data_IF_166418125452
#
_entry.id   IF_166418125452
#
_cell.length_a   1.000
_cell.length_b   1.000
_cell.length_c   1.000
_cell.angle_alpha   90.00
_cell.angle_beta   90.00
_cell.angle_gamma   90.00
#
_symmetry.space_group_name_H-M   'P 1'
#
loop_
_entity.id
_entity.type
_entity.pdbx_description
1 polymer ?
#
# COMPACT_ATOMS: atom_id res chain seq x y z
N UNK A 1 -4.92 -25.02 -7.13
CA UNK A 1 -4.11 -24.65 -6.36
C UNK A 1 -4.71 -23.15 -5.57
N UNK A 2 -4.75 -22.10 -4.33
CA UNK A 2 -5.21 -21.24 -4.17
C UNK A 2 -3.73 -20.29 -3.84
N UNK A 3 -3.96 -18.88 -3.93
CA UNK A 3 -2.56 -18.28 -4.25
C UNK A 3 -1.89 -18.26 -2.52
N UNK A 4 -2.85 -18.18 -1.86
CA UNK A 4 -2.01 -18.45 0.11
C UNK A 4 -0.98 -19.72 -0.32
N UNK A 5 -2.04 -20.46 -0.80
CA UNK A 5 -0.85 -21.94 -0.60
C UNK A 5 0.32 -21.98 -1.69
N UNK A 6 -0.10 -21.12 -2.77
CA UNK A 6 0.99 -21.18 -3.85
C UNK A 6 1.83 -20.48 -3.07
N UNK A 7 1.93 -19.09 -2.71
CA UNK A 7 3.01 -18.44 -1.91
C UNK A 7 4.10 -18.74 -0.97
N UNK A 8 3.02 -20.09 0.00
CA UNK A 8 4.02 -20.90 0.88
C UNK A 8 4.94 -21.81 0.25
N UNK A 9 5.15 -22.24 -0.43
CA UNK A 9 5.97 -22.96 -1.70
C UNK A 9 6.61 -22.94 -2.29
N UNK A 10 6.44 -20.97 -3.35
CA UNK A 10 6.93 -21.01 -3.94
C UNK A 10 7.29 -19.63 -3.69
N UNK A 11 8.03 -18.87 -4.83
CA UNK A 11 8.65 -17.79 -5.22
C UNK A 11 7.83 -17.17 -6.29
N UNK A 12 7.48 -16.06 -5.94
CA UNK A 12 6.18 -15.55 -7.11
C UNK A 12 6.98 -14.33 -7.62
N UNK A 13 6.36 -14.49 -8.71
CA UNK A 13 7.07 -13.79 -10.07
C UNK A 13 5.80 -12.82 -10.81
N UNK A 14 5.42 -11.85 -9.98
CA UNK A 14 4.58 -10.95 -11.08
C UNK A 14 5.46 -10.54 -12.51
N UNK A 15 4.04 -9.97 -13.00
CA UNK A 15 4.30 -9.48 -14.38
C UNK A 15 5.26 -8.09 -14.36
N UNK A 16 5.18 -6.82 -15.18
CA UNK A 16 6.08 -6.04 -14.70
C UNK A 16 4.96 -4.70 -15.49
N UNK A 17 5.54 -3.37 -16.16
CA UNK A 17 5.16 -2.21 -16.52
C UNK A 17 4.41 -2.67 -17.35
N UNK A 18 2.71 -2.32 -17.28
CA UNK A 18 1.45 -2.31 -17.81
C UNK A 18 1.65 -0.64 -18.48
N UNK A 19 1.81 0.01 -17.49
CA UNK A 19 1.25 1.60 -18.32
C UNK A 19 2.34 2.07 -19.71
N UNK A 20 3.95 1.55 -19.44
CA UNK A 20 4.59 1.74 -20.03
C UNK A 20 5.03 1.22 -21.14
N UNK A 21 3.98 -0.24 -21.34
CA UNK A 21 3.82 -0.95 -22.29
C UNK A 21 2.42 -0.16 -23.15
N UNK A 22 1.44 -0.15 -22.53
CA UNK A 22 0.67 0.81 -23.13
C UNK A 22 1.20 1.96 -24.10
N UNK A 23 1.75 2.68 -23.46
CA UNK A 23 2.39 4.00 -24.26
C UNK A 23 3.12 3.63 -25.34
N UNK A 24 3.99 2.35 -25.44
CA UNK A 24 4.79 2.08 -26.28
C UNK A 24 3.64 1.51 -27.80
N UNK A 25 2.63 0.88 -27.19
CA UNK A 25 1.70 0.21 -28.15
C UNK A 25 0.96 1.61 -28.64
N UNK A 26 0.94 2.81 -28.23
CA UNK A 26 0.17 3.88 -28.60
C UNK A 26 0.75 4.58 -29.54
N UNK A 27 2.51 4.65 -29.12
CA UNK A 27 3.17 5.74 -29.82
C UNK A 27 3.14 7.24 -29.26
N UNK A 28 3.11 7.09 -27.99
CA UNK A 28 3.10 8.32 -26.96
C UNK A 28 1.83 7.83 -25.81
N UNK A 29 1.73 9.01 -25.27
CA UNK A 29 0.59 9.15 -24.24
C UNK A 29 -0.79 8.88 -24.55
N UNK A 30 -1.14 8.25 -23.46
CA UNK A 30 -2.15 6.76 -23.21
C UNK A 30 -3.81 7.83 -22.65
N UNK A 31 -3.64 8.85 -21.84
CA UNK A 31 -4.65 9.30 -21.75
C UNK A 31 -4.69 9.72 -20.15
N UNK A 32 -5.37 10.08 -19.03
CA UNK A 32 -5.67 10.13 -17.53
C UNK A 32 -6.17 8.61 -17.74
N UNK A 33 -6.76 8.41 -18.16
CA UNK A 33 -7.25 6.88 -17.36
C UNK A 33 -7.18 5.85 -18.52
N UNK A 34 -6.15 5.01 -18.76
CA UNK A 34 -5.49 4.18 -18.99
C UNK A 34 -6.65 2.46 -19.48
N UNK A 35 -7.34 3.12 -18.63
CA UNK A 35 -8.02 1.88 -17.76
C UNK A 35 -9.32 1.48 -18.83
N UNK A 36 -9.56 3.07 -19.80
CA UNK A 36 -10.87 3.03 -20.69
C UNK A 36 -10.25 1.90 -21.66
N UNK A 37 -9.24 1.80 -21.95
CA UNK A 37 -8.86 0.60 -23.13
C UNK A 37 -8.86 -0.29 -22.73
N UNK A 38 -9.18 -1.32 -21.52
CA UNK A 38 -10.16 -2.52 -21.48
C UNK A 38 -10.92 -2.27 -22.61
N UNK A 39 -11.99 -1.70 -22.55
CA UNK A 39 -13.51 -1.58 -23.47
C UNK A 39 -12.80 -0.72 -24.87
N UNK A 40 -12.11 0.16 -25.17
CA UNK A 40 -11.65 0.76 -26.75
C UNK A 40 -10.91 0.23 -27.44
N UNK A 41 -9.51 -0.59 -26.63
CA UNK A 41 -8.47 -1.26 -27.00
C UNK A 41 -8.27 -2.61 -26.50
N UNK A 42 -9.46 -3.20 -26.39
CA UNK A 42 -8.95 -4.77 -25.22
C UNK A 42 -8.30 -5.50 -25.93
N UNK A 43 -7.55 -5.66 -27.44
CA UNK A 43 -6.35 -6.55 -28.10
C UNK A 43 -5.11 -6.18 -27.55
N UNK A 44 -5.03 -4.50 -27.58
CA UNK A 44 -3.98 -4.30 -26.64
C UNK A 44 -3.64 -4.23 -25.40
N UNK A 45 -4.80 -4.36 -24.56
CA UNK A 45 -4.38 -4.65 -23.60
C UNK A 45 -3.93 -6.44 -23.31
N UNK A 46 -4.71 -7.37 -23.85
CA UNK A 46 -4.73 -8.64 -23.75
C UNK A 46 -3.79 -8.97 -24.38
N UNK A 47 -2.64 -8.09 -25.30
CA UNK A 47 -1.35 -8.51 -25.82
C UNK A 47 -0.76 -8.59 -24.62
N UNK A 48 -0.24 -7.46 -23.95
CA UNK A 48 0.42 -6.90 -22.99
C UNK A 48 0.16 -8.38 -21.64
N UNK A 49 -0.64 -8.69 -21.28
CA UNK A 49 -1.23 -9.58 -20.67
C UNK A 49 -0.39 -10.91 -21.16
N UNK A 50 -0.89 -11.16 -22.12
CA UNK A 50 -0.16 -12.54 -22.70
C UNK A 50 1.37 -12.81 -22.93
N UNK A 51 2.35 -11.46 -23.32
CA UNK A 51 3.48 -11.37 -23.30
C UNK A 51 4.02 -11.37 -21.93
N UNK A 52 3.48 -10.98 -20.73
CA UNK A 52 4.23 -11.00 -19.39
C UNK A 52 3.55 -12.97 -18.63
N UNK A 53 2.30 -13.59 -19.53
CA UNK A 53 2.24 -14.60 -18.87
C UNK A 53 3.50 -15.74 -19.81
N UNK A 54 3.75 -15.55 -20.90
CA UNK A 54 4.55 -15.91 -21.70
C UNK A 54 6.20 -16.06 -21.68
N UNK A 55 6.61 -14.53 -20.71
CA UNK A 55 7.47 -14.33 -20.03
C UNK A 55 7.53 -15.01 -18.73
N UNK A 56 6.88 -15.93 -18.44
CA UNK A 56 6.63 -16.80 -17.14
C UNK A 56 6.55 -16.55 -15.72
N UNK A 57 5.32 -15.11 -16.01
CA UNK A 57 4.83 -14.56 -14.60
C UNK A 57 3.99 -15.75 -14.14
N UNK A 58 4.09 -15.80 -12.51
CA UNK A 58 2.41 -16.24 -11.88
C UNK A 58 1.50 -15.66 -11.98
N UNK A 59 1.52 -14.51 -11.29
CA UNK A 59 0.39 -13.23 -11.31
C UNK A 59 0.64 -12.56 -12.77
N UNK A 60 -0.61 -12.29 -12.92
CA UNK A 60 -1.13 -11.37 -13.75
C UNK A 60 -1.84 -9.62 -13.10
N UNK A 61 -1.36 -8.67 -13.70
CA UNK A 61 -1.76 -8.05 -13.07
C UNK A 61 -3.15 -6.90 -13.82
N UNK A 62 -3.83 -6.57 -13.08
CA UNK A 62 -5.29 -6.66 -14.13
C UNK A 62 -4.45 -4.98 -14.91
N UNK A 63 -5.63 -4.23 -15.61
CA UNK A 63 -5.41 -3.08 -16.26
C UNK A 63 -6.61 -2.18 -15.02
N UNK A 64 -6.16 -2.33 -14.23
CA UNK A 64 -7.42 -1.93 -13.05
C UNK A 64 -7.03 -0.26 -12.24
N UNK A 65 -5.51 -0.34 -12.21
CA UNK A 65 -5.01 0.61 -11.39
C UNK A 65 -5.41 1.54 -10.57
N UNK A 66 -5.86 3.07 -11.59
CA UNK A 66 -6.46 3.89 -11.45
C UNK A 66 -8.23 3.72 -11.67
N UNK A 67 -8.88 2.89 -11.64
CA UNK A 67 -9.87 2.58 -11.72
C UNK A 67 -11.41 2.61 -10.50
N UNK A 68 -11.08 3.89 -10.24
CA UNK A 68 -11.32 4.39 -8.96
C UNK A 68 -12.32 5.61 -9.35
N UNK A 69 -13.57 5.78 -8.68
CA UNK A 69 -14.73 6.66 -8.86
C UNK A 69 -14.12 7.78 -9.34
N UNK A 70 -13.52 8.39 -8.26
CA UNK A 70 -12.27 10.30 -8.62
C UNK A 70 -11.82 10.65 -9.78
N UNK A 71 -10.88 9.28 -10.53
CA UNK A 71 -10.13 9.45 -11.60
C UNK A 71 -11.69 8.58 -12.92
N UNK A 72 -12.64 7.73 -12.79
CA UNK A 72 -13.55 7.67 -14.01
C UNK A 72 -14.80 8.34 -13.68
N UNK A 73 -14.80 8.85 -12.73
CA UNK A 73 -15.95 10.19 -12.63
C UNK A 73 -17.14 9.42 -11.83
N UNK A 74 -17.75 8.01 -11.85
CA UNK A 74 -18.09 7.32 -10.99
C UNK A 74 -18.01 5.94 -10.49
N UNK A 75 -18.41 6.01 -9.24
CA UNK A 75 -18.29 4.59 -8.58
C UNK A 75 -18.91 3.33 -9.94
N UNK A 76 -19.92 3.32 -10.29
CA UNK A 76 -20.40 2.31 -11.23
C UNK A 76 -19.41 2.07 -12.54
N UNK A 77 -18.77 3.75 -13.21
CA UNK A 77 -17.98 3.14 -13.93
C UNK A 77 -16.50 2.86 -13.76
N UNK A 78 -15.73 3.06 -13.14
CA UNK A 78 -15.00 2.48 -12.44
C UNK A 78 -15.41 1.05 -11.98
N UNK A 79 -16.52 0.72 -11.43
CA UNK A 79 -16.59 -0.85 -11.26
C UNK A 79 -16.81 -1.71 -12.87
N UNK A 80 -17.03 -0.97 -14.07
CA UNK A 80 -17.80 -1.21 -14.93
C UNK A 80 -15.90 -1.54 -16.01
N UNK A 81 -14.92 -0.84 -15.60
CA UNK A 81 -13.74 -0.78 -15.84
C UNK A 81 -13.13 -1.40 -14.81
N UNK A 82 -12.97 -1.69 -13.74
CA UNK A 82 -12.26 -2.88 -12.98
C UNK A 82 -13.40 -5.23 -13.71
N UNK A 83 -14.46 -4.66 -13.73
CA UNK A 83 -14.95 -5.71 -14.20
C UNK A 83 -14.22 -5.90 -15.42
N UNK A 84 -14.16 -5.48 -16.68
CA UNK A 84 -13.73 -5.30 -17.75
C UNK A 84 -11.90 -5.76 -17.73
N UNK A 85 -11.41 -4.78 -16.97
CA UNK A 85 -9.67 -5.11 -16.94
C UNK A 85 -9.40 -6.98 -16.55
N UNK A 86 -10.11 -7.24 -15.38
CA UNK A 86 -10.27 -8.35 -14.30
C UNK A 86 -10.36 -9.51 -15.76
N UNK A 87 -11.36 -9.63 -16.28
CA UNK A 87 -11.82 -10.46 -17.75
C UNK A 87 -11.09 -10.45 -18.35
N UNK A 88 -10.52 -9.50 -18.73
CA UNK A 88 -9.51 -9.39 -19.94
C UNK A 88 -8.13 -10.11 -19.98
N UNK A 89 -8.04 -9.40 -18.20
CA UNK A 89 -6.53 -10.21 -17.92
C UNK A 89 -6.67 -12.11 -17.70
N UNK A 90 -8.03 -12.49 -17.38
CA UNK A 90 -8.28 -13.78 -17.17
C UNK A 90 -8.11 -14.60 -18.40
N UNK A 91 -8.80 -14.04 -19.59
CA UNK A 91 -9.07 -14.54 -20.75
C UNK A 91 -7.45 -14.71 -21.36
N UNK A 92 -6.71 -13.67 -20.77
CA UNK A 92 -5.65 -13.34 -21.48
C UNK A 92 -4.36 -14.70 -21.34
N UNK A 93 -4.27 -14.49 -20.20
CA UNK A 93 -3.42 -15.20 -19.33
C UNK A 93 -4.45 -16.70 -18.63
N UNK A 94 -4.50 -17.91 -19.52
CA UNK A 94 -4.85 -18.79 -18.95
C UNK A 94 -3.84 -19.20 -17.79
N UNK A 95 -4.99 -20.28 -16.71
CA UNK A 95 -3.93 -21.09 -15.86
C UNK A 95 -2.75 -19.79 -14.85
N UNK A 96 -3.04 -18.34 -14.78
CA UNK A 96 -2.29 -17.77 -13.69
C UNK A 96 -3.29 -17.02 -13.19
N UNK A 97 -2.51 -16.75 -11.86
CA UNK A 97 -3.13 -16.00 -11.16
C UNK A 97 -3.48 -14.21 -11.34
N UNK A 98 -4.62 -13.77 -11.06
CA UNK A 98 -4.96 -12.84 -11.34
C UNK A 98 -5.25 -11.51 -10.62
N UNK A 99 -4.43 -10.43 -10.36
CA UNK A 99 -4.19 -9.87 -9.36
C UNK A 99 -5.61 -8.69 -10.00
N UNK A 100 -6.29 -8.09 -8.95
CA UNK A 100 -7.08 -6.91 -8.75
C UNK A 100 -5.85 -5.67 -8.30
N UNK A 101 -6.04 -4.95 -9.60
CA UNK A 101 -4.68 -3.90 -8.92
C UNK A 101 -5.36 -2.46 -9.11
N UNK A 102 -5.11 -1.97 -7.48
CA UNK A 102 -5.26 -0.68 -7.28
C UNK A 102 -4.69 -0.14 -6.56
N UNK A 103 -4.50 1.10 -7.06
CA UNK A 103 -3.64 2.21 -6.91
C UNK A 103 -4.13 3.33 -5.86
N UNK A 104 -3.37 4.49 -5.79
CA UNK A 104 -3.90 5.77 -5.02
C UNK A 104 -5.18 6.09 -5.49
N UNK A 105 -5.97 7.12 -4.67
CA UNK A 105 -7.16 7.39 -5.23
C UNK A 105 -6.78 8.88 -6.16
N UNK A 106 -5.91 9.38 -5.97
CA UNK A 106 -5.34 10.44 -6.38
C UNK A 106 -5.86 12.10 -5.88
N UNK A 107 -6.26 11.87 -4.65
CA UNK A 107 -6.53 12.84 -3.25
C UNK A 107 -5.42 12.64 -2.15
N UNK A 108 -5.63 13.83 -1.60
CA UNK A 108 -4.85 13.84 -0.17
C UNK A 108 -5.75 13.65 0.70
N UNK A 109 -5.16 12.84 1.71
CA UNK A 109 -6.42 12.43 2.55
C UNK A 109 -6.55 13.87 3.80
N UNK A 110 -7.51 14.13 4.50
CA UNK A 110 -7.29 14.83 5.81
C UNK A 110 -6.18 14.59 6.60
N UNK A 111 -5.38 15.72 7.40
CA UNK A 111 -6.09 16.93 7.23
C UNK A 111 -5.25 17.88 6.07
N UNK A 112 -4.56 16.87 5.12
CA UNK A 112 -3.67 17.68 4.20
C UNK A 112 -4.32 17.90 2.80
N UNK A 113 -5.37 16.98 2.51
CA UNK A 113 -6.28 17.45 1.44
C UNK A 113 -8.00 17.41 2.14
N UNK A 114 -8.88 16.98 1.53
CA UNK A 114 -10.36 16.96 1.36
C UNK A 114 -11.00 15.94 1.50
N UNK A 115 -9.79 14.56 1.36
CA UNK A 115 -10.57 13.16 1.48
C UNK A 115 -10.76 12.21 2.63
N UNK A 116 -12.01 12.44 3.43
CA UNK A 116 -11.68 11.88 4.64
C UNK A 116 -11.43 10.43 4.48
N UNK A 117 -11.16 10.09 5.48
CA UNK A 117 -10.60 8.25 5.76
C UNK A 117 -12.02 7.39 5.41
N UNK A 118 -12.98 7.76 5.70
CA UNK A 118 -14.30 6.97 5.57
C UNK A 118 -14.29 6.92 4.00
N UNK A 119 -14.41 7.99 2.97
CA UNK A 119 -14.83 8.31 1.58
C UNK A 119 -13.47 7.41 0.95
N UNK A 120 -12.45 6.88 1.14
CA UNK A 120 -11.80 6.63 0.81
C UNK A 120 -12.03 4.98 0.88
N UNK A 121 -11.96 4.84 2.66
CA UNK A 121 -12.25 3.53 2.56
C UNK A 121 -13.63 2.86 1.75
N UNK A 122 -14.74 3.86 1.79
CA UNK A 122 -15.70 3.20 0.89
C UNK A 122 -15.69 3.46 -0.50
N UNK A 123 -14.46 4.23 -0.98
CA UNK A 123 -14.42 3.73 -1.92
C UNK A 123 -13.46 2.44 -2.65
N UNK A 124 -12.39 2.30 -1.91
CA UNK A 124 -11.46 0.99 -2.07
C UNK A 124 -12.61 -0.49 -1.76
N UNK A 125 -13.51 0.14 -0.62
CA UNK A 125 -14.52 -1.44 -0.62
C UNK A 125 -15.33 -1.88 -1.93
N UNK A 126 -15.97 -0.82 -2.73
CA UNK A 126 -16.37 -0.90 -4.07
C UNK A 126 -15.46 -1.71 -5.33
N UNK A 127 -14.00 -1.45 -5.06
CA UNK A 127 -13.04 -1.68 -5.94
C UNK A 127 -13.01 -2.83 -5.81
N UNK A 128 -12.79 -3.45 -4.60
CA UNK A 128 -12.21 -4.61 -4.17
C UNK A 128 -13.08 -5.73 -4.63
N UNK A 129 -14.87 -5.35 -3.95
CA UNK A 129 -15.79 -5.73 -4.35
C UNK A 129 -16.59 -6.39 -6.07
N UNK A 130 -15.79 -5.52 -6.87
CA UNK A 130 -16.17 -5.24 -7.75
C UNK A 130 -14.83 -6.42 -8.73
N UNK A 131 -13.74 -6.37 -8.12
CA UNK A 131 -12.59 -7.00 -8.82
C UNK A 131 -12.67 -8.64 -8.14
N UNK A 132 -13.25 -9.02 -6.77
CA UNK A 132 -13.88 -10.26 -6.59
C UNK A 132 -14.52 -11.00 -7.23
N UNK A 133 -15.89 -10.14 -7.27
CA UNK A 133 -16.99 -10.37 -8.45
C UNK A 133 -16.48 -10.67 -9.73
N UNK A 134 -15.72 -10.29 -10.08
CA UNK A 134 -14.94 -10.36 -12.01
C UNK A 134 -14.22 -11.81 -11.86
N UNK A 135 -13.67 -11.81 -10.63
CA UNK A 135 -12.94 -13.46 -10.59
C UNK A 135 -11.77 -13.14 -10.11
N UNK A 136 -11.30 -11.82 -9.83
CA UNK A 136 -9.92 -11.79 -9.89
C UNK A 136 -9.48 -12.87 -8.29
N UNK A 137 -8.31 -12.97 -8.32
CA UNK A 137 -7.64 -14.50 -7.33
C UNK A 137 -7.07 -13.79 -5.78
N UNK A 138 -6.28 -12.52 -6.26
CA UNK A 138 -5.59 -11.76 -5.27
C UNK A 138 -6.15 -10.43 -5.33
N UNK A 139 -5.87 -9.32 -4.86
CA UNK A 139 -5.74 -8.11 -4.27
C UNK A 139 -4.52 -7.52 -4.53
N UNK A 140 -3.95 -6.74 -4.96
CA UNK A 140 -2.79 -6.03 -5.17
C UNK A 140 -3.17 -4.75 -4.79
N UNK A 141 -2.79 -4.39 -3.72
CA UNK A 141 -2.46 -2.70 -3.74
C UNK A 141 -1.28 -2.32 -3.67
N UNK A 142 -0.77 -1.30 -4.25
CA UNK A 142 0.16 -0.88 -4.94
C UNK A 142 0.54 0.62 -5.39
N UNK A 143 1.39 1.25 -5.02
CA UNK A 143 2.47 2.82 -5.31
C UNK A 143 1.59 4.03 -4.17
N UNK A 144 1.17 3.21 -2.89
CA UNK A 144 0.61 4.05 -1.80
C UNK A 144 1.84 4.73 -1.22
N UNK A 145 1.46 6.21 -1.52
CA UNK A 145 2.87 7.08 -0.43
C UNK A 145 2.34 7.21 1.13
N UNK A 146 1.04 7.30 1.15
CA UNK A 146 0.37 7.91 2.32
C UNK A 146 -0.08 6.22 3.02
N UNK A 147 0.52 6.35 4.41
CA UNK A 147 -0.04 5.33 5.19
C UNK A 147 -1.55 5.28 5.66
N UNK A 148 -2.20 6.29 5.65
CA UNK A 148 -3.57 6.43 6.07
C UNK A 148 -4.51 5.63 5.12
N UNK A 149 -4.05 6.44 3.53
CA UNK A 149 -4.71 5.40 2.69
C UNK A 149 -4.77 4.42 2.28
N UNK A 150 -3.01 3.79 2.69
CA UNK A 150 -2.79 2.46 2.28
C UNK A 150 -3.66 1.56 3.43
N UNK A 151 -4.17 2.00 4.68
CA UNK A 151 -4.91 1.38 5.51
C UNK A 151 -5.70 1.13 5.27
N UNK A 152 -6.66 2.53 5.20
CA UNK A 152 -8.12 2.43 4.58
C UNK A 152 -8.00 1.06 3.47
N UNK A 153 -7.21 1.19 2.26
CA UNK A 153 -7.74 0.37 1.51
C UNK A 153 -7.43 -0.89 1.69
N UNK A 154 -6.43 -1.23 2.46
CA UNK A 154 -6.25 -2.86 3.46
C UNK A 154 -7.81 -2.85 4.06
N UNK A 155 -7.95 -2.74 4.73
CA UNK A 155 -9.20 -2.57 5.61
C UNK A 155 -10.22 -2.81 4.63
N UNK A 156 -10.32 -2.05 3.57
CA UNK A 156 -11.54 -2.13 2.81
C UNK A 156 -11.73 -3.16 1.90
N UNK A 157 -10.33 -4.11 1.54
CA UNK A 157 -10.11 -5.20 1.32
C UNK A 157 -10.65 -6.35 2.07
N UNK A 158 -9.85 -6.24 2.77
CA UNK A 158 -10.32 -7.51 3.95
C UNK A 158 -11.64 -7.59 4.48
N UNK A 159 -12.24 -6.74 5.01
CA UNK A 159 -13.71 -6.42 5.69
C UNK A 159 -14.71 -7.04 4.48
N UNK A 160 -14.60 -6.60 3.01
CA UNK A 160 -15.42 -7.01 1.87
C UNK A 160 -15.17 -7.45 1.17
N UNK A 161 -13.95 -8.56 0.87
CA UNK A 161 -13.82 -9.89 -0.13
C UNK A 161 -12.82 -10.60 1.15
N UNK A 162 -13.12 -11.96 0.35
CA UNK A 162 -12.34 -13.59 1.08
C UNK A 162 -10.30 -13.38 0.19
N UNK A 163 -10.81 -12.42 -0.77
CA UNK A 163 -9.45 -12.49 -1.93
C UNK A 163 -8.01 -11.98 -0.54
N UNK A 164 -6.67 -13.03 -0.84
CA UNK A 164 -5.34 -12.32 -0.43
C UNK A 164 -5.26 -10.94 -1.00
N UNK A 165 -4.65 -10.43 0.35
CA UNK A 165 -4.66 -9.14 0.35
C UNK A 165 -2.99 -8.39 0.43
N UNK A 166 -2.29 -8.20 -0.66
CA UNK A 166 -0.81 -7.97 -0.74
C UNK A 166 -1.12 -6.15 -0.57
N UNK A 167 0.32 -5.60 -0.30
CA UNK A 167 0.40 -4.41 -0.20
C UNK A 167 1.64 -3.90 -0.50
N UNK A 168 1.89 -2.58 -1.19
CA UNK A 168 3.14 -1.93 -1.45
C UNK A 168 3.40 -0.34 -1.54
N UNK A 169 4.54 0.33 -0.84
CA UNK A 169 4.05 1.32 -0.49
C UNK A 169 5.52 1.88 -1.62
N UNK A 170 5.68 2.99 -2.03
CA UNK A 170 6.95 3.70 -3.02
C UNK A 170 7.43 4.71 -1.89
N UNK A 171 8.56 4.51 -2.08
CA UNK A 171 9.87 5.24 -1.03
C UNK A 171 10.72 6.25 -2.47
N UNK A 172 11.20 7.32 -1.51
CA UNK A 172 11.92 8.46 -2.49
C UNK A 172 13.68 7.45 -1.95
N UNK A 173 14.09 8.43 -2.08
CA UNK A 173 15.78 8.06 -1.73
C UNK A 173 16.29 8.77 -0.82
N UNK A 174 15.24 8.92 0.47
CA UNK A 174 15.34 9.90 1.39
C UNK A 174 14.81 8.32 2.51
N UNK A 175 14.59 7.30 2.17
CA UNK A 175 14.12 6.05 2.64
C UNK A 175 12.39 6.05 3.28
N UNK A 176 11.65 7.46 3.08
CA UNK A 176 10.57 7.60 3.46
C UNK A 176 9.82 8.15 2.10
N UNK A 177 8.47 7.43 2.40
CA UNK A 177 7.50 8.11 1.33
C UNK A 177 7.24 9.43 1.46
N UNK A 178 6.20 10.13 0.31
CA UNK A 178 6.01 11.39 0.49
C UNK A 178 5.36 12.07 1.32
N UNK A 179 4.12 10.90 2.25
CA UNK A 179 3.70 11.47 3.56
C UNK A 179 4.76 11.42 4.91
N UNK A 180 5.97 11.20 4.52
CA UNK A 180 7.15 10.73 5.70
C UNK A 180 7.16 9.54 6.46
N UNK A 181 6.40 8.61 6.11
CA UNK A 181 6.34 7.33 6.61
C UNK A 181 7.56 6.32 5.86
N UNK A 182 8.27 5.96 7.24
CA UNK A 182 9.60 5.09 6.64
C UNK A 182 9.07 3.01 6.75
N UNK A 183 10.05 2.59 6.18
CA UNK A 183 9.94 1.14 6.32
C UNK A 183 9.59 0.49 7.66
N UNK A 184 9.76 1.14 8.51
CA UNK A 184 9.37 0.79 9.88
C UNK A 184 7.93 0.63 10.38
N UNK A 185 7.63 2.02 10.20
CA UNK A 185 6.15 2.32 10.83
C UNK A 185 5.08 1.71 9.71
N UNK A 186 5.71 1.38 7.97
CA UNK A 186 4.81 1.17 7.37
C UNK A 186 4.61 -0.44 7.76
N UNK A 187 5.66 -1.38 7.49
CA UNK A 187 6.35 -3.09 8.66
C UNK A 187 5.28 -3.17 9.44
N UNK A 188 5.34 -2.47 10.81
CA UNK A 188 4.21 -2.53 11.60
C UNK A 188 2.85 -2.42 11.94
N UNK A 189 2.56 -1.16 10.83
CA UNK A 189 1.01 -1.19 10.89
C UNK A 189 0.28 -2.08 9.51
N UNK A 190 1.01 -2.60 8.53
CA UNK A 190 0.69 -3.56 7.46
C UNK A 190 0.38 -5.17 7.58
N UNK A 191 2.05 -4.87 8.40
CA UNK A 191 1.81 -6.63 8.39
C UNK A 191 0.79 -7.38 9.11
N UNK A 192 0.23 -6.83 10.07
CA UNK A 192 -1.07 -7.77 10.89
C UNK A 192 -2.32 -7.55 10.39
N UNK A 193 -2.12 -6.60 8.79
CA UNK A 193 -3.18 -6.31 8.03
C UNK A 193 -3.41 -6.98 6.92
N UNK A 194 -2.43 -7.42 6.48
CA UNK A 194 -2.08 -8.01 5.06
C UNK A 194 -1.43 -9.54 4.84
N UNK A 195 -1.82 -10.16 3.60
CA UNK A 195 -1.33 -11.64 3.33
C UNK A 195 0.43 -11.16 2.98
N UNK A 196 0.70 -10.23 2.39
CA UNK A 196 2.18 -9.77 2.00
C UNK A 196 2.38 -8.24 2.33
N UNK A 197 3.26 -7.67 2.38
CA UNK A 197 3.79 -6.11 2.28
C UNK A 197 5.04 -5.84 1.11
N UNK A 198 5.22 -5.11 0.96
CA UNK A 198 6.46 -4.79 -0.06
C UNK A 198 6.47 -3.22 -0.61
N UNK A 199 7.29 -3.08 -1.56
CA UNK A 199 7.60 -1.77 -2.24
C UNK A 199 7.88 -1.89 -3.29
N UNK A 200 6.96 -0.66 -4.49
CA UNK A 200 7.32 -0.78 -6.22
C UNK A 200 7.22 0.31 -6.46
N UNK A 201 7.96 1.12 -7.53
CA UNK A 201 7.87 1.75 -7.98
C UNK A 201 9.23 3.10 -7.76
N UNK A 202 9.12 4.23 -7.99
CA UNK A 202 10.25 5.25 -7.63
C UNK A 202 11.45 5.28 -7.85
N UNK A 203 12.02 3.95 -7.39
CA UNK A 203 13.18 3.69 -7.51
C UNK A 203 13.85 2.53 -8.04
N UNK A 204 15.11 2.80 -8.49
CA UNK A 204 15.79 1.46 -9.42
C UNK A 204 15.70 0.37 -8.12
N UNK A 205 16.13 -0.87 -8.48
CA UNK A 205 16.91 -2.14 -7.95
C UNK A 205 17.58 -2.25 -7.13
N UNK A 206 19.02 -0.80 -7.02
CA UNK A 206 19.94 -1.12 -6.16
C UNK A 206 19.48 -0.48 -4.90
N UNK A 207 18.65 1.25 -5.22
CA UNK A 207 18.25 1.91 -3.94
C UNK A 207 17.35 1.27 -3.42
N UNK A 208 16.64 -0.22 -3.64
CA UNK A 208 15.70 -0.38 -2.87
C UNK A 208 15.97 -1.23 -1.91
N UNK A 209 17.45 -1.97 -2.26
CA UNK A 209 17.58 -3.01 -1.13
C UNK A 209 17.82 -2.44 0.59
N UNK A 210 18.27 -1.56 1.07
CA UNK A 210 17.97 -0.81 2.34
C UNK A 210 16.70 -0.66 2.78
N UNK A 211 15.53 -0.09 1.84
CA UNK A 211 14.14 -0.54 2.36
C UNK A 211 13.43 -1.75 2.71
N UNK A 212 14.09 -2.84 1.76
CA UNK A 212 13.56 -3.78 1.63
C UNK A 212 14.33 -5.02 3.46
N UNK A 213 15.53 -4.23 3.26
CA UNK A 213 16.30 -4.92 4.60
C UNK A 213 15.66 -4.61 5.94
N UNK A 214 14.75 -3.20 5.69
CA UNK A 214 14.71 -2.62 6.51
C UNK A 214 12.65 -3.12 7.13
N UNK A 215 12.10 -4.04 5.93
CA UNK A 215 11.10 -4.30 5.72
C UNK A 215 10.99 -5.75 6.34
N UNK A 216 11.96 -6.74 5.65
CA UNK A 216 12.47 -7.75 6.60
C UNK A 216 12.51 -8.35 7.62
N UNK A 217 13.26 -7.18 8.55
CA UNK A 217 13.48 -7.25 10.13
C UNK A 217 12.05 -6.87 11.01
N UNK A 218 11.29 -5.91 10.35
CA UNK A 218 9.87 -5.90 10.77
C UNK A 218 8.70 -7.06 10.55
N UNK A 219 8.31 -7.55 9.87
CA UNK A 219 7.86 -8.27 9.19
C UNK A 219 7.90 -10.26 9.29
N UNK A 220 6.63 -10.65 9.58
CA UNK A 220 6.83 -11.86 9.31
C UNK A 220 6.13 -12.55 8.12
N UNK A 221 5.64 -11.44 7.47
CA UNK A 221 4.81 -11.49 6.46
C UNK A 221 5.79 -11.90 4.57
N UNK A 222 5.56 -12.41 3.88
CA UNK A 222 6.57 -12.34 2.74
C UNK A 222 6.47 -10.84 2.18
N UNK A 223 7.52 -10.85 1.49
CA UNK A 223 7.95 -9.10 0.73
C UNK A 223 8.25 -9.35 -0.35
N UNK A 224 7.20 -8.70 -0.65
CA UNK A 224 7.12 -7.83 -2.45
C UNK A 224 8.07 -7.12 -2.64
N UNK A 225 8.89 -6.97 -4.13
CA UNK A 225 9.69 -5.81 -4.89
C UNK A 225 9.18 -5.86 -6.27
N UNK A 226 9.09 -4.83 -6.68
CA UNK A 226 8.45 -4.44 -8.26
C UNK A 226 9.06 -2.99 -8.50
N UNK A 227 10.75 -3.16 -8.45
CA UNK A 227 11.07 -2.02 -8.90
C UNK A 227 11.11 -1.09 -10.31
N UNK A 228 11.31 0.08 -10.55
CA UNK A 228 11.70 0.28 -11.72
C UNK A 228 13.07 -0.25 -12.37
N UNK A 229 12.91 -0.18 -13.93
CA UNK A 229 14.10 -0.78 -14.63
C UNK A 229 15.21 0.91 -14.44
N UNK A 230 15.37 1.45 -13.22
CA UNK A 230 15.82 2.18 -13.26
C UNK A 230 14.96 3.84 -13.14
N UNK A 231 15.62 5.10 -13.18
CA UNK A 231 14.87 6.00 -13.72
C UNK A 231 14.60 6.52 -14.97
N UNK A 232 13.38 7.20 -15.46
CA UNK A 232 13.16 7.60 -16.57
C UNK A 232 14.55 8.84 -16.82
N UNK A 233 14.74 8.74 -18.35
CA UNK A 233 15.32 10.01 -18.80
C UNK A 233 14.45 11.18 -19.14
N UNK A 234 14.80 12.38 -19.74
CA UNK A 234 13.69 13.58 -20.05
C UNK A 234 12.83 12.68 -21.50
N UNK A 235 13.33 11.76 -22.25
CA UNK A 235 12.93 10.84 -23.18
C UNK A 235 11.59 9.92 -22.69
N UNK A 236 11.74 9.68 -21.67
CA UNK A 236 10.73 8.29 -20.47
C UNK A 236 11.49 7.03 -21.04
N UNK A 237 12.48 7.29 -21.37
CA UNK A 237 13.94 5.65 -21.26
C UNK A 237 13.95 5.84 -20.03
N UNK A 238 13.96 4.39 -19.53
CA UNK A 238 14.61 3.88 -18.58
C UNK A 238 16.21 2.87 -18.90
N UNK A 239 16.64 3.23 -17.96
CA UNK A 239 18.71 2.76 -18.20
C UNK A 239 18.99 1.52 -18.20
N UNK A 240 17.96 0.92 -16.95
CA UNK A 240 18.61 -0.79 -16.25
C UNK A 240 17.79 -1.80 -17.44
N UNK A 241 18.57 -2.28 -18.00
CA UNK A 241 18.78 -3.23 -18.92
C UNK A 241 18.64 -4.96 -18.02
N UNK A 242 17.72 -5.67 -18.38
CA UNK A 242 16.95 -6.74 -18.20
C UNK A 242 18.28 -8.05 -17.17
N UNK A 243 19.25 -7.64 -17.67
CA UNK A 243 20.46 -8.05 -17.23
C UNK A 243 20.68 -8.32 -15.86
N UNK A 244 21.14 -6.59 -15.97
CA UNK A 244 21.70 -6.10 -14.80
C UNK A 244 20.38 -6.07 -13.86
N UNK A 245 19.00 -5.76 -14.28
CA UNK A 245 17.71 -5.76 -13.50
C UNK A 245 18.29 -7.16 -12.52
N UNK A 246 17.92 -8.46 -12.86
CA UNK A 246 18.12 -9.70 -12.81
C UNK A 246 18.85 -9.91 -11.87
N UNK A 247 20.16 -8.99 -12.07
CA UNK A 247 21.74 -9.33 -11.57
C UNK A 247 21.49 -8.79 -10.07
N UNK A 248 20.99 -7.61 -9.47
CA UNK A 248 20.63 -6.89 -8.90
C UNK A 248 19.19 -7.49 -7.92
N UNK A 249 18.43 -8.22 -8.64
CA UNK A 249 17.30 -8.96 -7.70
C UNK A 249 18.00 -10.05 -7.22
N UNK A 250 18.89 -10.65 -7.44
CA UNK A 250 19.73 -11.34 -7.11
C UNK A 250 19.70 -11.59 -5.20
N UNK A 251 20.33 -10.37 -4.70
CA UNK A 251 20.18 -9.81 -3.38
C UNK A 251 18.56 -9.40 -2.59
N UNK A 252 17.82 -9.19 -3.47
CA UNK A 252 16.86 -9.58 -3.19
C UNK A 252 16.29 -10.97 -2.27
N UNK A 253 15.92 -12.20 -3.41
CA UNK A 253 15.88 -13.37 -3.09
C UNK A 253 16.79 -13.85 -2.07
N UNK A 254 18.08 -13.92 -1.68
CA UNK A 254 19.47 -14.09 -1.00
C UNK A 254 19.30 -13.27 0.51
N UNK A 255 18.47 -12.07 0.09
CA UNK A 255 18.17 -11.58 1.76
C UNK A 255 16.21 -12.02 1.88
N UNK A 256 15.61 -12.95 1.22
CA UNK A 256 14.27 -13.85 1.55
C UNK A 256 13.09 -13.14 1.03
N UNK A 257 13.68 -11.83 0.11
CA UNK A 257 11.89 -11.57 -0.75
C UNK A 257 11.02 -12.66 -1.48
N UNK A 258 10.02 -12.90 -1.32
CA UNK A 258 9.64 -13.83 -1.97
C UNK A 258 8.41 -13.58 -2.81
N UNK A 259 8.43 -12.67 -3.35
CA UNK A 259 7.39 -11.91 -4.64
C UNK A 259 8.20 -11.00 -5.09
N UNK A 260 8.83 -11.33 -6.28
CA UNK A 260 9.45 -10.39 -7.11
C UNK A 260 8.18 -9.81 -8.42
N UNK A 261 8.91 -8.78 -9.18
CA UNK A 261 8.15 -8.41 -10.43
C UNK A 261 9.07 -7.16 -10.53
N UNK A 262 8.19 -6.83 -11.77
CA UNK A 262 8.58 -5.35 -12.55
C UNK A 262 7.52 -4.10 -12.12
N UNK A 263 8.01 -2.44 -12.20
CA UNK A 263 7.52 -1.51 -12.05
C UNK A 263 8.07 -0.93 -13.51
N UNK A 264 7.88 0.34 -13.81
CA UNK A 264 7.88 1.15 -14.79
C UNK A 264 9.23 1.02 -15.61
N UNK A 265 8.95 0.83 -16.87
CA UNK A 265 10.06 0.72 -17.65
C UNK A 265 10.69 -0.94 -17.98
N UNK A 266 9.98 -1.71 -17.22
CA UNK A 266 10.53 -3.42 -17.11
C UNK A 266 9.46 -3.68 -18.19
N UNK A 267 10.01 -4.96 -19.14
CA UNK A 267 9.29 -4.98 -20.13
C UNK A 267 9.53 -6.65 -19.81
N UNK A 268 8.77 -7.72 -20.54
CA UNK A 268 8.91 -8.86 -20.53
C UNK A 268 10.10 -9.93 -20.87
N UNK A 269 11.00 -9.37 -20.76
CA UNK A 269 12.56 -9.90 -21.30
C UNK A 269 12.59 -10.13 -19.47
N UNK A 270 12.29 -8.53 -19.42
CA UNK A 270 13.06 -8.34 -17.55
C UNK A 270 12.54 -9.69 -16.75
N UNK A 271 11.01 -9.55 -17.11
CA UNK A 271 10.46 -10.63 -16.46
C UNK A 271 11.14 -12.31 -16.37
N UNK A 272 11.08 -12.54 -17.62
CA UNK A 272 12.29 -14.24 -18.33
C UNK A 272 13.47 -13.58 -17.50
N UNK A 273 14.11 -12.97 -17.58
CA UNK A 273 15.31 -13.05 -16.61
C UNK A 273 14.75 -13.38 -15.54
N UNK A 274 13.85 -12.51 -14.75
CA UNK A 274 13.60 -13.02 -13.46
C UNK A 274 13.42 -14.38 -13.09
N UNK A 275 12.45 -14.75 -14.45
CA UNK A 275 12.14 -16.33 -14.20
C UNK A 275 13.53 -17.23 -14.35
N UNK A 276 14.25 -16.94 -15.07
CA UNK A 276 15.48 -17.45 -15.04
C UNK A 276 16.10 -17.53 -13.61
N UNK A 277 16.36 -16.73 -13.42
CA UNK A 277 17.05 -16.74 -11.84
C UNK A 277 16.71 -17.08 -11.00
N UNK A 278 14.91 -16.84 -10.86
CA UNK A 278 14.36 -17.67 -9.64
C UNK A 278 14.17 -19.60 -9.71
N UNK A 279 14.14 -19.90 -11.22
CA UNK A 279 14.96 -21.27 -11.27
C UNK A 279 14.47 -22.19 -10.66
N UNK A 280 14.87 -23.23 -9.53
CA UNK A 280 14.57 -23.87 -8.89
C UNK A 280 14.34 -23.27 -7.18
N UNK A 281 15.12 -22.11 -7.38
CA UNK A 281 15.31 -21.69 -5.84
C UNK A 281 13.78 -21.78 -4.90
N UNK A 282 13.86 -22.26 -3.77
CA UNK A 282 12.68 -22.08 -2.59
C UNK A 282 12.58 -21.09 -1.81
N UNK A 283 11.33 -20.46 -1.14
CA UNK A 283 11.48 -19.89 -0.42
C UNK A 283 12.38 -19.74 0.80
N UNK A 284 13.10 -19.22 1.47
CA UNK A 284 13.85 -19.42 2.82
C UNK A 284 12.91 -18.89 3.81
N UNK A 285 12.66 -19.41 5.21
CA UNK A 285 11.98 -19.20 5.87
C UNK A 285 13.05 -17.90 6.65
N UNK A 286 11.57 -16.80 6.83
CA UNK A 286 11.82 -15.29 7.28
C UNK A 286 11.83 -15.67 8.60
N UNK A 287 13.46 -15.03 9.14
CA UNK A 287 14.00 -14.60 10.51
C UNK A 287 13.26 -13.70 11.09
N UNK A 288 11.88 -13.50 11.13
CA UNK A 288 11.79 -12.19 12.29
C UNK A 288 12.08 -12.19 13.48
N UNK A 289 12.06 -11.42 14.29
CA UNK A 289 12.25 -10.84 15.93
C UNK A 289 11.42 -10.13 16.25
N UNK A 290 10.15 -10.43 17.51
CA UNK A 290 8.85 -10.46 17.68
C UNK A 290 9.55 -8.87 18.42
N UNK A 291 8.88 -7.68 17.81
CA UNK A 291 9.12 -6.64 18.69
C UNK A 291 7.73 -6.12 19.32
N UNK A 292 8.04 -5.63 20.35
CA UNK A 292 6.65 -4.77 21.06
C UNK A 292 7.10 -3.38 20.25
N UNK A 293 5.95 -2.80 19.91
CA UNK A 293 5.76 -1.86 19.50
C UNK A 293 4.44 -1.22 19.25
N UNK A 294 4.24 0.59 19.19
CA UNK A 294 3.39 1.11 18.63
C UNK A 294 3.63 2.58 17.60
N UNK A 295 3.01 2.61 16.59
CA UNK A 295 3.66 3.68 15.64
C UNK A 295 2.58 4.92 15.28
N UNK A 296 3.05 5.90 15.20
CA UNK A 296 2.40 6.78 14.09
C UNK A 296 2.87 6.71 12.76
N UNK A 297 1.67 7.31 11.79
CA UNK A 297 2.48 7.38 10.22
C UNK A 297 4.09 7.45 10.14
N UNK A 298 4.82 8.11 10.89
CA UNK A 298 6.26 8.74 11.05
C UNK A 298 6.86 8.25 11.54
N UNK A 299 6.55 7.56 12.93
CA UNK A 299 6.96 7.70 14.28
C UNK A 299 6.93 6.24 14.94
N UNK A 300 8.14 5.39 14.89
CA UNK A 300 8.02 4.27 15.71
C UNK A 300 8.09 4.18 16.91
N UNK A 301 7.42 3.19 18.09
CA UNK A 301 7.81 3.73 19.71
C UNK A 301 7.99 2.05 19.98
N UNK A 302 9.36 1.63 20.61
CA UNK A 302 9.41 0.32 20.67
C UNK A 302 9.79 0.16 22.34
N UNK A 303 9.01 -0.79 23.00
CA UNK A 303 8.57 -1.19 24.24
C UNK A 303 10.05 -2.03 24.63
N UNK A 304 11.09 -1.03 24.36
CA UNK A 304 12.97 -1.62 24.86
C UNK A 304 13.60 -1.38 26.35
N UNK A 305 12.69 -0.46 26.73
CA UNK A 305 12.76 0.41 27.70
C UNK A 305 11.28 1.48 28.80
N UNK A 306 12.32 2.43 29.18
CA UNK A 306 11.05 2.70 29.97
C UNK A 306 10.17 4.11 29.09
N UNK A 307 9.46 4.11 28.48
CA UNK A 307 8.10 4.94 27.79
C UNK A 307 7.22 5.79 28.56
N UNK A 308 7.35 6.89 28.40
CA UNK A 308 6.22 7.89 28.74
C UNK A 308 4.80 8.35 28.05
N UNK A 309 3.50 8.00 28.65
CA UNK A 309 2.08 8.11 27.99
C UNK A 309 1.62 9.51 28.73
N UNK A 310 1.64 10.24 27.61
CA UNK A 310 1.02 11.80 28.38
C UNK A 310 -0.60 11.65 28.40
N UNK A 311 -1.05 11.74 29.33
CA UNK A 311 -2.43 11.60 30.03
C UNK A 311 -3.26 13.18 30.16
N UNK A 312 -2.71 13.61 29.62
CA UNK A 312 -3.63 14.90 29.92
C UNK A 312 -5.14 15.48 28.64
N UNK A 313 -4.99 14.48 27.90
CA UNK A 313 -6.18 14.80 26.50
C UNK A 313 -7.29 13.57 27.36
N UNK A 314 -7.59 13.73 28.53
CA UNK A 314 -8.64 12.69 29.61
C UNK A 314 -9.45 13.84 30.55
N UNK A 315 -10.91 13.75 30.29
CA UNK A 315 -11.80 14.51 30.63
C UNK A 315 -11.78 14.58 32.45
N UNK A 316 -11.30 12.68 33.06
CA UNK A 316 -11.64 12.91 34.19
C UNK A 316 -11.12 13.86 34.98
N UNK A 317 -11.03 14.35 36.35
CA UNK A 317 -10.55 15.18 37.07
C UNK A 317 -10.64 16.69 36.52
N UNK A 318 -10.32 16.92 35.42
CA UNK A 318 -9.71 18.37 34.56
C UNK A 318 -10.90 18.83 33.87
N UNK A 319 -11.51 19.93 34.52
CA UNK A 319 -12.52 20.86 34.40
C UNK A 319 -12.21 21.61 33.25
N UNK A 320 -11.20 22.08 32.74
CA UNK A 320 -10.94 22.63 31.59
C UNK A 320 -11.31 21.58 30.36
N UNK A 321 -10.79 20.72 29.90
CA UNK A 321 -10.90 19.75 29.14
C UNK A 321 -12.55 18.98 28.94
N UNK A 322 -13.16 19.27 30.47
CA UNK A 322 -14.99 18.67 30.10
C UNK A 322 -15.20 19.83 29.72
N UNK A 323 -14.68 21.12 29.94
CA UNK A 323 -15.61 21.80 28.96
C UNK A 323 -15.03 22.15 27.64
N UNK A 324 -13.78 22.42 27.53
CA UNK A 324 -13.74 21.64 25.61
C UNK A 324 -13.99 20.91 25.09
N UNK A 325 -14.68 19.71 25.59
CA UNK A 325 -15.29 18.66 24.93
C UNK A 325 -16.53 18.89 24.54
N UNK A 326 -17.51 19.51 25.48
CA UNK A 326 -18.74 20.20 25.76
C UNK A 326 -18.85 21.12 24.54
N UNK A 327 -18.13 22.04 24.46
CA UNK A 327 -18.14 23.05 23.47
C UNK A 327 -17.59 23.00 22.31
N UNK A 328 -16.71 21.57 21.88
CA UNK A 328 -15.98 21.28 21.10
C UNK A 328 -15.30 22.52 20.54
N UNK A 329 -14.03 22.71 21.46
CA UNK A 329 -12.97 22.99 21.56
C UNK A 329 -11.85 22.66 21.42
N UNK A 330 -11.72 22.21 20.18
CA UNK A 330 -10.24 21.38 19.52
C UNK A 330 -9.37 21.85 20.14
N UNK A 331 -9.17 23.39 19.86
CA UNK A 331 -7.60 24.18 19.95
C UNK A 331 -7.42 24.30 20.93
N UNK A 332 -8.23 24.30 21.96
CA UNK A 332 -7.47 23.68 23.49
C UNK A 332 -7.21 21.96 24.01
N UNK A 333 -7.62 21.35 22.90
CA UNK A 333 -6.85 19.67 22.88
C UNK A 333 -5.71 19.17 22.10
N UNK A 334 -6.18 20.39 20.99
CA UNK A 334 -4.73 20.57 19.90
C UNK A 334 -3.49 21.14 21.02
N UNK A 335 -3.53 21.64 21.42
CA UNK A 335 -2.45 22.45 22.71
C UNK A 335 -2.03 21.88 23.53
N UNK A 336 -2.85 21.23 24.46
CA UNK A 336 -2.45 19.39 24.99
C UNK A 336 -1.48 18.95 24.72
N UNK A 337 -1.81 18.41 23.18
CA UNK A 337 -1.37 17.61 22.73
C UNK A 337 0.20 17.74 22.21
N UNK A 338 0.45 18.88 21.83
CA UNK A 338 1.61 19.81 21.63
C UNK A 338 2.44 20.12 22.97
N UNK A 339 2.05 19.77 24.19
CA UNK A 339 2.33 20.23 24.88
C UNK A 339 3.07 18.84 25.31
N UNK A 340 2.22 18.38 25.02
CA UNK A 340 2.83 17.03 26.07
C UNK A 340 3.79 16.52 25.12
N UNK A 341 3.93 16.61 23.58
CA UNK A 341 4.90 15.85 23.25
C UNK A 341 6.37 17.08 22.82
N UNK A 342 5.96 18.33 23.68
CA UNK A 342 7.37 18.72 23.50
C UNK A 342 7.78 18.50 25.35
N UNK A 343 7.01 18.21 26.07
CA UNK A 343 7.44 17.74 27.17
C UNK A 343 7.82 16.33 27.28
N UNK A 344 8.43 15.69 26.15
CA UNK A 344 8.61 14.80 25.88
C UNK A 344 7.70 12.78 26.17
N UNK A 345 6.52 13.38 25.91
CA UNK A 345 5.95 12.10 25.85
C UNK A 345 5.88 11.60 24.34
N UNK A 346 6.05 9.92 24.71
CA UNK A 346 6.64 9.15 23.42
C UNK A 346 4.91 8.19 22.85
N UNK A 347 4.46 8.74 23.67
CA UNK A 347 2.64 8.06 23.48
C UNK A 347 1.63 9.24 23.82
N UNK A 348 1.09 9.50 23.42
CA UNK A 348 -0.11 10.34 23.75
C UNK A 348 -1.45 9.09 24.40
N UNK A 349 -2.35 9.50 25.62
CA UNK A 349 -3.62 9.00 25.78
C UNK A 349 -4.64 9.76 25.11
N UNK A 350 -5.65 9.69 25.01
CA UNK A 350 -6.91 9.97 24.29
C UNK A 350 -7.94 9.24 24.89
N UNK A 351 -8.83 10.19 25.51
CA UNK A 351 -9.94 9.89 26.36
C UNK A 351 -11.01 10.38 26.01
N UNK A 352 -12.29 10.74 25.70
CA UNK A 352 -13.52 11.13 25.13
C UNK A 352 -14.64 10.97 26.32
N UNK A 353 -14.33 10.25 27.88
CA UNK A 353 -15.27 9.90 28.54
C UNK A 353 -16.01 10.69 29.13
N UNK A 354 -16.94 11.38 29.02
CA UNK A 354 -17.92 12.38 29.13
C UNK A 354 -19.49 11.89 28.79
N UNK A 355 -20.34 11.71 30.17
CA UNK A 355 -21.25 10.99 30.38
C UNK A 355 -22.51 12.29 29.54
N UNK A 356 -21.93 13.38 29.36
CA UNK A 356 -22.95 14.24 28.46
C UNK A 356 -22.64 14.78 26.79
N UNK A 357 -21.84 13.77 26.81
CA UNK A 357 -21.44 13.93 25.10
C UNK A 357 -21.61 12.91 23.97
N UNK A 358 -21.68 12.41 23.07
CA UNK A 358 -21.48 11.29 22.03
C UNK A 358 -20.14 10.98 22.16
N UNK A 359 -19.85 10.13 23.05
CA UNK A 359 -18.08 9.44 23.45
C UNK A 359 -17.59 8.98 22.27
N UNK A 360 -18.26 8.62 21.39
CA UNK A 360 -17.89 7.76 20.57
C UNK A 360 -17.37 8.81 18.59
N UNK A 361 -18.57 9.82 18.79
CA UNK A 361 -18.33 10.67 17.81
C UNK A 361 -17.43 11.90 18.39
N UNK A 362 -17.45 12.29 19.44
CA UNK A 362 -16.50 13.23 20.57
C UNK A 362 -14.67 12.42 20.13
N UNK A 363 -14.93 11.18 20.33
CA UNK A 363 -13.39 10.18 20.53
C UNK A 363 -12.98 10.43 19.15
N UNK A 364 -13.77 10.14 18.03
CA UNK A 364 -12.76 10.19 16.96
C UNK A 364 -12.36 11.49 16.13
N UNK A 365 -13.77 12.42 16.65
CA UNK A 365 -13.09 14.08 16.05
C UNK A 365 -11.70 14.12 17.22
N UNK A 366 -11.55 14.04 18.09
CA UNK A 366 -10.65 14.12 19.02
C UNK A 366 -9.60 13.31 18.48
N UNK A 367 -9.19 12.27 17.99
CA UNK A 367 -8.15 11.39 17.36
C UNK A 367 -7.68 12.33 16.00
N UNK A 368 -8.77 12.54 15.15
CA UNK A 368 -8.52 13.27 13.70
C UNK A 368 -7.53 14.81 14.41
N UNK A 369 -7.92 15.54 15.29
CA UNK A 369 -7.82 16.58 16.23
C UNK A 369 -6.24 16.13 16.29
N UNK A 370 -6.05 15.48 17.03
CA UNK A 370 -4.67 15.07 17.92
C UNK A 370 -3.72 15.23 16.70
N UNK A 371 -3.87 14.09 15.37
CA UNK A 371 -3.33 13.81 14.84
C UNK A 371 -2.88 14.56 13.70
N UNK A 372 -3.65 15.73 13.46
CA UNK A 372 -3.47 17.15 12.72
C UNK A 372 -2.45 17.68 13.21
N UNK A 373 -1.97 17.52 14.47
CA UNK A 373 -0.79 18.59 14.77
C UNK A 373 0.51 17.64 16.07
N UNK A 374 0.02 16.63 15.76
CA UNK A 374 1.04 16.07 16.46
C UNK A 374 1.19 14.32 15.96
N UNK A 375 2.60 14.45 15.63
CA UNK A 375 3.21 12.69 15.45
C UNK A 375 3.14 11.79 16.04
N UNK A 376 2.76 11.94 17.44
CA UNK A 376 2.83 10.74 17.92
C UNK A 376 2.12 9.72 18.12
N UNK A 377 2.12 7.94 18.14
CA UNK A 377 1.32 7.33 18.60
C UNK A 377 0.54 7.57 19.88
N UNK A 378 -1.07 6.86 19.46
CA UNK A 378 -1.98 7.37 20.49
C UNK A 378 -2.53 6.47 20.89
N UNK A 379 -2.77 5.99 21.96
CA UNK A 379 -3.16 5.12 22.91
C UNK A 379 -4.86 5.10 23.11
N UNK A 380 -5.72 4.62 22.48
CA UNK A 380 -7.12 5.07 22.60
C UNK A 380 -7.63 4.78 24.01
N UNK A 381 -8.30 5.04 24.91
CA UNK A 381 -9.10 4.97 26.03
C UNK A 381 -10.15 5.00 26.31
N UNK A 382 -11.29 4.49 26.37
CA UNK A 382 -12.88 4.23 26.63
C UNK A 382 -12.99 3.95 27.18
N UNK A 383 -14.18 3.67 28.03
CA UNK A 383 -15.24 3.19 28.70
C UNK A 383 -15.79 1.98 28.32
#
# INVERSE_FOLDING_TARGET
MDFRTFLKEHIVLFDGAFGTMLQQRAGGPVGTVPELWNAERPEDVAAIHRAYAEAGADVITANTFGANEFKAGSAETAAQLIRAGVRLAKTAAPGKFIALDIGPTGRLLEPMGSLSFDDAYAAFARQAKAGEEAGADLILIETMADLQELRAAVLAAREHTALPVLCSMTFEENGRTFAGCDPVCYALTASPLADAIGVNCSLGPDKLLPIVQALLSYTDKPVLVQANAGLPDEHMHYSVGPEEFAATYRQFLDAGVRIVGGCCGTTPEHIRRLRALIGRRKPRALRHRPVSAVCSGTKAVFFDGVRVIGERINPTGKKAMKQALREGDYAFVQGQAIEQAEAGADILDVNAGLPEIDEKAALVRLVREVQAVCPLALQIDCS
#
